data_IF_329072957428
#
_entry.id   IF_329072957428
#
_cell.length_a   1.000
_cell.length_b   1.000
_cell.length_c   1.000
_cell.angle_alpha   90.00
_cell.angle_beta   90.00
_cell.angle_gamma   90.00
#
_symmetry.space_group_name_H-M   'P 1'
#
loop_
_entity.id
_entity.type
_entity.pdbx_description
1 polymer ?
#
# COMPACT_ATOMS: atom_id res chain seq x y z
N UNK A 1 21.28 -11.14 -1.64
CA UNK A 1 20.94 -11.55 -0.76
C UNK A 1 20.47 -10.22 0.33
N UNK A 2 21.50 -9.38 0.33
CA UNK A 2 20.94 -8.43 1.59
C UNK A 2 19.04 -7.36 1.46
N UNK A 3 19.08 -7.58 0.35
CA UNK A 3 17.53 -6.52 -0.16
C UNK A 3 16.73 -7.85 -0.22
N UNK A 4 17.04 -9.11 -0.76
CA UNK A 4 16.08 -10.26 -0.09
C UNK A 4 15.65 -10.58 1.14
N UNK A 5 16.66 -10.37 2.44
CA UNK A 5 16.51 -10.41 3.62
C UNK A 5 15.62 -9.23 4.33
N UNK A 6 15.67 -8.17 3.66
CA UNK A 6 14.94 -6.84 3.65
C UNK A 6 13.37 -7.18 3.87
N UNK A 7 13.08 -7.83 2.15
CA UNK A 7 11.58 -8.34 2.17
C UNK A 7 10.97 -9.10 3.01
N UNK A 8 11.52 -9.99 3.47
CA UNK A 8 11.33 -11.40 4.18
C UNK A 8 11.11 -11.61 5.52
N UNK A 9 11.69 -10.82 5.81
CA UNK A 9 12.03 -10.54 7.10
C UNK A 9 10.57 -9.92 8.08
N UNK A 10 9.81 -8.83 7.38
CA UNK A 10 8.76 -8.13 7.40
C UNK A 10 7.78 -9.52 7.62
N UNK A 11 7.67 -10.45 6.40
CA UNK A 11 6.44 -11.62 6.89
C UNK A 11 7.02 -12.81 7.67
N UNK A 12 7.68 -12.49 7.96
CA UNK A 12 8.48 -13.55 9.33
C UNK A 12 7.76 -12.97 10.46
N UNK A 13 7.48 -11.95 10.57
CA UNK A 13 7.19 -11.21 11.60
C UNK A 13 5.48 -11.05 11.65
N UNK A 14 4.60 -11.27 10.49
CA UNK A 14 3.35 -11.30 10.56
C UNK A 14 3.07 -13.09 10.48
N UNK A 15 3.38 -13.82 10.22
CA UNK A 15 3.14 -15.19 10.30
C UNK A 15 3.30 -16.09 11.62
N UNK A 16 2.90 -15.49 12.48
CA UNK A 16 2.85 -15.97 14.29
C UNK A 16 1.39 -16.55 14.80
N UNK A 17 0.25 -17.73 13.45
CA UNK A 17 -0.54 -17.76 13.90
C UNK A 17 -0.43 -18.82 13.07
N UNK A 18 -0.07 -20.14 13.45
CA UNK A 18 -1.29 -21.47 12.70
C UNK A 18 -0.23 -22.73 14.02
N UNK A 19 -0.63 -23.44 14.60
CA UNK A 19 -0.21 -24.01 15.47
C UNK A 19 -0.35 -26.08 14.94
N UNK A 20 0.61 -26.52 15.22
CA UNK A 20 0.80 -28.24 15.41
C UNK A 20 1.91 -28.59 16.30
N UNK A 21 1.63 -29.14 16.97
CA UNK A 21 2.55 -29.94 17.67
C UNK A 21 3.37 -30.71 17.10
N UNK A 22 4.91 -30.24 17.40
CA UNK A 22 6.23 -31.26 17.58
C UNK A 22 5.97 -32.39 18.19
N UNK A 23 5.36 -33.34 18.15
CA UNK A 23 5.92 -34.73 18.69
C UNK A 23 6.78 -35.58 18.28
N UNK A 24 7.77 -35.52 18.21
CA UNK A 24 8.98 -36.62 17.75
C UNK A 24 9.94 -35.85 17.08
N UNK A 25 10.45 -34.84 17.04
CA UNK A 25 11.60 -34.00 16.30
C UNK A 25 12.38 -33.73 17.14
N UNK A 26 14.19 -34.57 16.66
CA UNK A 26 14.67 -33.96 18.06
C UNK A 26 15.73 -32.49 17.64
N UNK A 27 15.73 -31.75 18.49
CA UNK A 27 15.79 -30.50 18.68
C UNK A 27 17.59 -30.19 17.51
N UNK A 28 17.37 -29.63 16.65
CA UNK A 28 18.52 -29.25 15.58
C UNK A 28 17.95 -30.26 14.33
N UNK A 29 17.17 -30.66 14.44
CA UNK A 29 16.59 -31.69 13.08
C UNK A 29 15.88 -30.71 11.81
N UNK A 30 16.50 -30.17 11.42
CA UNK A 30 15.80 -29.40 10.29
C UNK A 30 14.84 -30.58 9.14
N UNK A 31 15.62 -31.18 9.12
CA UNK A 31 15.04 -32.56 7.83
C UNK A 31 13.97 -32.95 8.54
N UNK A 32 13.97 -33.22 9.92
CA UNK A 32 13.06 -33.93 10.27
C UNK A 32 12.02 -32.73 10.59
N UNK A 33 12.46 -31.55 10.74
CA UNK A 33 11.46 -30.69 11.06
C UNK A 33 10.50 -30.17 9.51
N UNK A 34 11.47 -29.91 9.07
CA UNK A 34 10.75 -30.01 7.36
C UNK A 34 9.71 -31.07 6.52
N UNK A 35 10.25 -32.59 6.67
CA UNK A 35 9.16 -33.84 6.73
C UNK A 35 7.90 -33.56 7.55
N UNK A 36 7.91 -33.12 8.86
CA UNK A 36 7.04 -33.63 10.02
C UNK A 36 6.11 -32.47 9.10
N UNK A 37 6.21 -31.42 8.89
CA UNK A 37 5.73 -29.74 7.98
C UNK A 37 5.18 -30.21 6.88
N UNK A 38 5.87 -30.85 5.55
CA UNK A 38 5.27 -31.25 4.48
C UNK A 38 3.74 -32.47 4.55
N UNK A 39 4.41 -33.45 5.81
CA UNK A 39 3.39 -34.43 6.02
C UNK A 39 1.92 -33.42 6.33
N UNK A 40 2.12 -32.49 7.12
CA UNK A 40 0.96 -32.01 8.11
C UNK A 40 0.37 -30.77 6.78
N UNK A 41 1.03 -30.26 6.20
CA UNK A 41 0.59 -29.63 4.93
C UNK A 41 -0.39 -30.49 4.16
N UNK A 42 0.16 -31.70 3.43
CA UNK A 42 -0.44 -32.36 2.50
C UNK A 42 -1.55 -32.96 3.17
N UNK A 43 -1.51 -33.67 4.29
CA UNK A 43 -2.85 -33.59 5.30
C UNK A 43 -3.98 -33.15 5.49
N UNK A 44 -3.61 -31.60 5.21
CA UNK A 44 -4.52 -30.02 5.72
C UNK A 44 -5.24 -29.98 4.30
N UNK A 45 -4.33 -29.96 3.08
CA UNK A 45 -4.51 -30.01 1.94
C UNK A 45 -4.34 -28.53 1.48
N UNK A 46 -3.26 -28.11 2.64
CA UNK A 46 -2.47 -26.23 2.13
C UNK A 46 -1.16 -26.71 1.60
N UNK A 47 -0.92 -27.86 1.05
CA UNK A 47 0.33 -27.66 0.12
C UNK A 47 0.59 -26.86 -0.76
N UNK A 48 1.46 -25.90 -1.16
CA UNK A 48 2.08 -24.93 -1.79
C UNK A 48 3.13 -25.45 -2.96
N UNK A 49 4.05 -25.48 -2.62
CA UNK A 49 4.98 -25.97 -2.74
C UNK A 49 5.06 -27.04 -4.03
N UNK A 50 4.21 -28.12 -4.50
CA UNK A 50 4.16 -28.59 -6.35
C UNK A 50 2.48 -28.18 -6.19
N UNK A 51 2.52 -28.86 -7.41
CA UNK A 51 1.28 -29.24 -8.35
C UNK A 51 0.90 -30.51 -8.28
N UNK A 52 1.46 -31.49 -8.10
CA UNK A 52 1.65 -33.18 -7.66
C UNK A 52 0.37 -33.38 -6.68
N UNK A 53 -0.95 -33.61 -7.31
CA UNK A 53 -2.01 -34.04 -6.11
C UNK A 53 -1.50 -34.87 -5.68
N UNK A 54 -0.69 -35.95 -5.89
CA UNK A 54 -0.13 -37.14 -5.53
C UNK A 54 0.95 -37.16 -4.83
N UNK A 55 1.60 -36.06 -4.40
CA UNK A 55 2.75 -35.94 -3.50
C UNK A 55 2.62 -36.64 -2.13
N UNK A 56 3.58 -37.45 -1.51
CA UNK A 56 3.44 -37.98 -0.08
C UNK A 56 5.00 -37.19 0.52
N UNK A 57 4.86 -37.05 1.84
CA UNK A 57 5.99 -36.78 2.39
C UNK A 57 7.34 -38.00 2.37
N UNK A 58 6.82 -39.38 2.24
CA UNK A 58 7.68 -39.85 1.76
C UNK A 58 8.42 -39.57 0.38
N UNK A 59 7.61 -39.18 -0.51
CA UNK A 59 8.30 -38.85 -1.98
C UNK A 59 9.20 -37.62 -1.97
N UNK A 60 9.27 -36.81 -1.04
CA UNK A 60 10.24 -36.01 -0.35
C UNK A 60 11.12 -35.99 -0.31
N UNK A 61 12.64 -36.24 -0.83
CA UNK A 61 13.82 -37.14 -0.60
C UNK A 61 14.85 -35.91 -1.01
N UNK A 62 15.83 -36.08 -0.88
CA UNK A 62 17.36 -35.50 -0.66
C UNK A 62 17.04 -33.78 -0.20
N UNK A 63 16.78 -33.78 0.81
CA UNK A 63 17.00 -32.73 1.82
C UNK A 63 17.90 -32.01 2.07
N UNK A 64 18.02 -30.68 1.78
CA UNK A 64 19.57 -30.46 2.11
C UNK A 64 19.02 -28.83 2.87
N UNK A 65 19.45 -28.48 3.57
CA UNK A 65 19.46 -27.38 4.44
C UNK A 65 20.59 -26.48 4.19
N UNK A 66 20.58 -25.16 4.20
CA UNK A 66 21.36 -24.63 4.38
C UNK A 66 21.14 -23.17 5.76
N UNK A 67 21.39 -22.98 6.58
CA UNK A 67 21.62 -21.82 7.45
C UNK A 67 21.49 -20.74 7.09
N UNK A 68 20.52 -19.74 6.52
CA UNK A 68 20.88 -18.28 6.19
C UNK A 68 21.01 -17.18 7.52
N UNK A 69 20.20 -17.28 8.49
CA UNK A 69 20.29 -15.90 8.98
C UNK A 69 19.18 -16.88 10.38
N UNK A 70 20.02 -16.45 11.49
CA UNK A 70 18.73 -16.50 12.31
C UNK A 70 18.25 -15.09 13.01
N UNK A 71 17.00 -14.93 12.96
CA UNK A 71 16.10 -14.39 13.00
C UNK A 71 15.74 -13.90 14.51
N UNK A 72 16.30 -12.60 14.83
CA UNK A 72 16.51 -11.63 16.13
C UNK A 72 15.31 -11.17 16.28
N UNK A 73 14.91 -10.86 17.60
CA UNK A 73 14.15 -9.45 17.66
C UNK A 73 14.27 -8.32 17.49
N UNK A 74 15.67 -8.03 17.21
CA UNK A 74 16.70 -6.72 16.82
C UNK A 74 15.54 -6.89 15.37
N UNK A 75 15.87 -7.88 14.06
CA UNK A 75 15.46 -8.04 13.18
C UNK A 75 14.33 -7.44 12.87
N UNK A 76 13.56 -8.43 13.59
CA UNK A 76 11.85 -8.55 13.46
C UNK A 76 11.42 -7.07 13.76
N UNK A 77 12.02 -5.71 14.81
CA UNK A 77 12.20 -4.71 14.71
C UNK A 77 12.76 -3.99 13.47
N UNK A 78 13.63 -4.16 13.38
CA UNK A 78 13.93 -3.34 12.08
C UNK A 78 13.02 -3.28 10.77
N UNK A 79 12.39 -5.06 10.23
CA UNK A 79 11.41 -4.90 9.50
C UNK A 79 10.45 -4.08 9.57
N UNK A 80 9.77 -4.63 10.77
CA UNK A 80 8.41 -3.71 11.67
C UNK A 80 8.78 -2.05 11.22
N UNK A 81 9.69 -1.55 11.18
CA UNK A 81 9.61 0.19 11.40
C UNK A 81 9.73 0.43 9.85
N UNK A 82 10.51 -0.56 9.70
CA UNK A 82 10.79 -0.44 7.58
C UNK A 82 9.10 -0.38 6.76
N UNK A 83 8.36 -1.32 7.38
CA UNK A 83 7.21 -1.79 6.83
C UNK A 83 6.23 -0.41 7.64
N UNK A 84 6.25 0.21 8.37
CA UNK A 84 5.51 1.16 9.29
C UNK A 84 6.19 2.44 8.25
N UNK A 85 6.94 2.49 8.14
CA UNK A 85 7.93 3.55 6.86
C UNK A 85 7.39 3.39 5.81
N UNK A 86 6.95 2.25 5.11
CA UNK A 86 6.54 2.47 3.44
C UNK A 86 4.89 2.42 3.56
N UNK A 87 4.06 2.00 4.39
CA UNK A 87 3.27 2.36 4.82
C UNK A 87 2.54 3.87 5.48
N UNK A 88 3.26 4.01 6.30
CA UNK A 88 3.24 5.88 6.13
C UNK A 88 3.34 6.57 5.02
N UNK A 89 4.22 6.30 4.49
CA UNK A 89 4.40 7.19 3.22
C UNK A 89 3.32 6.84 2.37
N UNK A 90 3.24 6.12 1.88
CA UNK A 90 2.15 5.59 0.83
C UNK A 90 0.75 6.51 1.31
N UNK A 91 0.46 6.01 2.38
CA UNK A 91 -0.87 6.85 3.16
C UNK A 91 -1.06 8.05 2.90
N UNK A 92 0.69 8.60 3.14
CA UNK A 92 0.39 10.21 2.87
C UNK A 92 0.31 10.61 1.60
N UNK A 93 1.51 10.15 1.08
CA UNK A 93 0.99 10.41 -0.95
C UNK A 93 -0.32 10.14 -1.17
N UNK A 94 -1.35 8.88 -0.75
CA UNK A 94 -2.50 9.10 -1.41
C UNK A 94 -3.40 9.91 -1.13
N UNK A 95 -3.33 10.81 0.12
CA UNK A 95 -4.10 11.28 0.74
C UNK A 95 -3.79 12.61 0.73
N UNK A 96 -2.31 12.99 -0.16
CA UNK A 96 -1.93 14.20 -0.57
C UNK A 96 -2.32 14.40 -1.83
N UNK A 97 -2.20 13.07 -2.96
CA UNK A 97 -2.65 12.99 -4.21
C UNK A 97 -4.28 13.63 -4.40
N UNK A 98 -5.52 12.87 -3.03
CA UNK A 98 -7.12 13.25 -2.90
C UNK A 98 -7.26 14.66 -2.51
N UNK A 99 -6.38 15.29 -2.11
CA UNK A 99 -6.47 16.62 -1.62
C UNK A 99 -6.13 17.24 -2.69
N UNK A 100 -4.36 17.06 -3.67
CA UNK A 100 -4.34 17.86 -4.80
C UNK A 100 -5.56 17.31 -6.14
N UNK A 101 -6.28 16.35 -5.98
CA UNK A 101 -7.16 15.85 -6.89
C UNK A 101 -8.42 16.96 -6.74
N UNK A 102 -8.70 17.07 -5.56
CA UNK A 102 -9.96 18.17 -4.99
C UNK A 102 -9.91 19.49 -5.42
N UNK A 103 -8.65 19.94 -4.46
CA UNK A 103 -8.44 21.39 -4.75
C UNK A 103 -8.17 21.60 -6.15
N UNK A 104 -7.72 20.53 -7.57
CA UNK A 104 -7.86 21.14 -9.14
C UNK A 104 -9.16 21.44 -9.43
N UNK A 105 -10.05 19.99 -8.98
CA UNK A 105 -11.39 20.59 -9.10
C UNK A 105 -12.30 21.47 -8.96
N UNK A 106 -11.76 21.73 -7.96
CA UNK A 106 -12.90 22.92 -6.86
C UNK A 106 -12.07 24.57 -8.04
N UNK A 107 -10.99 24.06 -8.05
CA UNK A 107 -10.29 25.23 -9.14
C UNK A 107 -10.94 25.30 -10.42
N UNK A 108 -10.90 24.42 -10.85
CA UNK A 108 -11.42 23.52 -12.40
C UNK A 108 -13.25 24.73 -12.46
N UNK A 109 -13.88 24.06 -11.49
CA UNK A 109 -15.41 24.72 -12.22
C UNK A 109 -15.54 26.06 -11.12
N UNK A 110 -14.63 26.57 -10.00
CA UNK A 110 -14.64 27.95 -9.78
C UNK A 110 -14.28 29.05 -10.88
N UNK A 111 -13.26 28.44 -11.67
CA UNK A 111 -12.77 29.05 -13.20
C UNK A 111 -13.94 29.25 -13.97
N UNK A 112 -14.80 28.22 -14.72
CA UNK A 112 -15.62 28.11 -15.09
C UNK A 112 -16.55 28.77 -14.85
N UNK A 113 -17.14 29.24 -13.91
CA UNK A 113 -18.44 30.09 -13.22
C UNK A 113 -18.10 31.26 -13.59
N UNK A 114 -16.58 31.98 -13.10
CA UNK A 114 -16.08 33.27 -13.47
C UNK A 114 -15.81 33.72 -14.80
N UNK A 115 -15.51 32.28 -15.90
CA UNK A 115 -15.52 32.76 -17.40
C UNK A 115 -16.97 32.43 -17.56
N UNK A 116 -18.15 32.38 -17.31
CA UNK A 116 -19.41 31.86 -17.27
C UNK A 116 -20.23 33.42 -17.56
N UNK A 117 -19.59 34.07 -16.11
CA UNK A 117 -19.86 35.44 -15.99
C UNK A 117 -19.57 36.39 -16.64
N UNK A 118 -18.36 36.27 -17.20
CA UNK A 118 -17.61 37.14 -17.55
C UNK A 118 -18.12 37.42 -19.05
N UNK A 119 -18.36 35.67 -19.71
CA UNK A 119 -18.87 36.14 -20.56
C UNK A 119 -20.50 36.64 -21.01
N UNK A 120 -21.16 36.68 -19.85
CA UNK A 120 -22.68 37.29 -19.64
C UNK A 120 -22.38 39.16 -19.51
N UNK A 121 -21.09 39.35 -18.47
CA UNK A 121 -20.90 40.80 -18.87
C UNK A 121 -20.66 41.33 -20.15
N UNK A 122 -19.60 40.01 -20.72
CA UNK A 122 -19.46 40.79 -22.31
C UNK A 122 -21.24 40.56 -23.09
N UNK A 123 -21.87 40.14 -23.37
CA UNK A 123 -22.90 39.69 -24.36
C UNK A 123 -24.09 40.92 -23.38
N UNK A 124 -23.73 41.30 -22.21
CA UNK A 124 -24.58 42.61 -21.72
C UNK A 124 -23.99 43.58 -21.94
N UNK A 125 -22.69 44.22 -21.91
CA UNK A 125 -22.10 45.31 -22.64
C UNK A 125 -22.47 45.48 -24.00
N UNK A 126 -22.10 44.56 -24.70
CA UNK A 126 -22.61 44.31 -26.37
C UNK A 126 -23.98 44.96 -26.55
N UNK A 127 -24.71 44.04 -26.28
CA UNK A 127 -26.29 44.52 -26.13
C UNK A 127 -26.90 45.41 -25.56
N UNK A 128 -26.29 46.64 -24.47
CA UNK A 128 -26.76 47.81 -24.28
C UNK A 128 -25.92 48.74 -25.33
N UNK A 129 -24.84 48.62 -25.69
CA UNK A 129 -24.03 49.28 -27.08
C UNK A 129 -25.20 49.61 -28.12
N UNK A 130 -25.22 47.89 -28.59
CA UNK A 130 -26.09 48.20 -29.70
C UNK A 130 -27.92 48.35 -29.98
N UNK A 131 -28.37 48.22 -28.79
CA UNK A 131 -29.80 47.91 -28.69
C UNK A 131 -30.46 48.21 -27.39
N UNK A 132 -29.59 49.64 -26.72
CA UNK A 132 -29.62 49.88 -25.22
C UNK A 132 -31.12 50.90 -24.76
N UNK A 133 -31.75 51.46 -26.32
CA UNK A 133 -32.98 52.25 -26.23
C UNK A 133 -33.88 51.50 -27.58
N UNK A 134 -33.25 50.10 -27.58
CA UNK A 134 -34.31 49.56 -28.59
C UNK A 134 -35.40 48.34 -27.32
N UNK A 135 -37.02 49.11 -27.39
CA UNK A 135 -37.44 48.40 -26.42
C UNK A 135 -37.93 46.57 -26.64
N UNK A 136 -37.44 46.44 -27.54
CA UNK A 136 -37.97 44.75 -28.07
C UNK A 136 -36.74 43.87 -28.01
N UNK A 137 -35.61 44.54 -27.31
CA UNK A 137 -33.92 43.90 -26.97
C UNK A 137 -34.26 44.41 -25.28
N UNK A 138 -35.28 45.26 -24.78
CA UNK A 138 -35.16 45.24 -22.93
C UNK A 138 -35.06 43.95 -22.10
N UNK A 139 -36.06 42.78 -22.60
CA UNK A 139 -36.19 41.75 -22.01
C UNK A 139 -34.47 40.92 -22.39
N UNK A 140 -33.98 40.88 -23.42
CA UNK A 140 -32.82 40.26 -23.93
C UNK A 140 -31.30 40.73 -22.77
N UNK A 141 -31.47 42.28 -22.37
CA UNK A 141 -30.29 42.88 -21.99
C UNK A 141 -30.64 42.80 -20.42
N UNK A 142 -31.71 42.97 -19.62
CA UNK A 142 -32.25 42.21 -18.67
C UNK A 142 -31.94 40.38 -18.13
N UNK A 143 -31.93 39.58 -19.14
CA UNK A 143 -31.95 38.23 -19.11
C UNK A 143 -30.22 38.45 -19.04
N UNK A 144 -29.66 38.97 -19.90
CA UNK A 144 -28.20 38.81 -19.49
C UNK A 144 -27.39 39.58 -18.44
N UNK A 145 -28.25 40.22 -17.55
CA UNK A 145 -27.99 40.68 -16.23
C UNK A 145 -28.40 40.21 -15.32
N UNK A 146 -29.60 39.30 -15.39
CA UNK A 146 -29.93 38.19 -14.21
C UNK A 146 -28.94 37.16 -14.48
N UNK A 147 -28.73 36.68 -15.49
CA UNK A 147 -27.76 35.66 -15.87
C UNK A 147 -26.07 35.74 -14.80
N UNK A 148 -25.96 37.10 -15.30
CA UNK A 148 -24.42 37.49 -14.74
C UNK A 148 -24.51 37.42 -13.19
N UNK A 149 -25.59 38.09 -12.56
CA UNK A 149 -25.82 38.23 -11.10
C UNK A 149 -26.00 37.14 -10.32
N UNK A 150 -26.25 35.73 -11.19
CA UNK A 150 -26.70 34.54 -10.39
C UNK A 150 -25.21 33.69 -10.39
N UNK A 151 -24.38 34.35 -10.92
CA UNK A 151 -22.89 33.62 -10.90
C UNK A 151 -21.76 34.12 -9.87
N UNK A 152 -20.90 33.55 -9.60
CA UNK A 152 -20.12 34.15 -8.46
C UNK A 152 -19.19 35.35 -9.04
N UNK A 153 -18.73 36.77 -8.21
CA UNK A 153 -18.02 37.40 -8.62
C UNK A 153 -16.80 37.13 -8.34
N UNK A 154 -16.26 36.59 -7.15
CA UNK A 154 -14.96 36.42 -6.52
C UNK A 154 -15.17 34.92 -5.91
N UNK A 155 -13.56 34.65 -5.71
CA UNK A 155 -13.57 33.79 -4.15
C UNK A 155 -14.87 32.89 -3.36
N UNK A 156 -14.34 34.08 -2.86
CA UNK A 156 -15.63 34.58 -1.32
C UNK A 156 -17.03 33.97 -1.47
N UNK A 157 -17.49 34.64 -2.98
CA UNK A 157 -18.70 34.56 -3.46
C UNK A 157 -18.93 33.11 -3.95
N UNK A 158 -18.00 32.50 -4.75
CA UNK A 158 -17.96 30.93 -5.25
C UNK A 158 -17.97 29.87 -3.80
N UNK A 159 -17.38 30.06 -3.22
CA UNK A 159 -17.40 29.60 -1.79
C UNK A 159 -18.61 29.15 -1.30
N UNK A 160 -19.36 30.13 -1.30
CA UNK A 160 -20.81 30.28 -0.64
C UNK A 160 -21.85 29.61 -1.56
N UNK A 161 -21.36 30.15 -2.66
CA UNK A 161 -22.51 29.58 -3.89
C UNK A 161 -22.65 27.72 -4.24
N UNK A 162 -20.96 27.24 -3.93
CA UNK A 162 -20.73 26.11 -4.61
C UNK A 162 -21.38 25.34 -3.10
N UNK A 163 -20.89 25.77 -1.73
CA UNK A 163 -21.62 25.25 -0.44
C UNK A 163 -22.86 25.03 -0.42
N UNK A 164 -23.14 25.78 -0.94
CA UNK A 164 -25.54 25.65 -1.28
C UNK A 164 -25.80 24.63 -2.01
N UNK A 165 -24.69 24.34 -2.58
CA UNK A 165 -25.32 22.93 -3.73
C UNK A 165 -25.34 21.76 -3.09
N UNK A 166 -26.02 21.02 -3.64
CA UNK A 166 -26.36 19.42 -2.80
C UNK A 166 -24.58 18.86 -3.05
N UNK A 167 -24.54 18.57 -4.26
CA UNK A 167 -22.99 18.48 -4.18
C UNK A 167 -21.49 19.81 -4.43
N UNK A 168 -20.51 19.81 -3.43
CA UNK A 168 -19.88 20.58 -3.47
C UNK A 168 -18.98 20.75 -3.73
N UNK A 169 -17.57 20.95 -4.40
CA UNK A 169 -15.99 20.65 -4.46
C UNK A 169 -15.60 21.17 -3.50
N UNK A 170 -15.85 22.47 -2.82
CA UNK A 170 -15.31 23.15 -1.60
C UNK A 170 -14.97 22.05 -0.38
N UNK A 171 -16.82 21.55 0.22
CA UNK A 171 -16.56 20.54 0.68
C UNK A 171 -15.84 19.10 0.59
N UNK A 172 -15.76 18.54 -0.49
CA UNK A 172 -14.59 17.49 -0.51
C UNK A 172 -13.38 18.35 -0.59
N UNK A 173 -12.68 19.39 -1.15
CA UNK A 173 -11.46 19.84 -0.49
C UNK A 173 -11.40 19.70 0.91
N UNK A 174 -12.04 20.37 1.64
CA UNK A 174 -12.00 20.38 3.01
C UNK A 174 -11.83 19.13 3.33
N UNK A 175 -13.03 18.47 3.20
CA UNK A 175 -12.86 16.94 3.37
C UNK A 175 -11.63 15.89 3.73
N UNK A 176 -10.61 16.10 2.65
CA UNK A 176 -9.25 15.57 2.04
C UNK A 176 -8.39 16.52 2.85
N UNK A 177 -8.21 17.70 2.61
CA UNK A 177 -7.83 18.45 3.65
C UNK A 177 -7.14 18.01 5.15
N UNK A 178 -8.54 17.64 5.46
CA UNK A 178 -8.49 17.81 6.66
C UNK A 178 -8.21 16.11 7.07
N UNK A 179 -8.51 15.09 6.23
CA UNK A 179 -8.31 13.84 6.40
C UNK A 179 -6.43 14.11 6.01
N UNK A 180 -5.89 14.60 5.18
CA UNK A 180 -4.30 14.84 5.05
C UNK A 180 -3.49 15.36 6.27
N UNK A 181 -4.17 16.69 6.44
CA UNK A 181 -3.75 17.63 7.77
C UNK A 181 -3.84 16.50 9.33
N UNK A 182 -4.96 15.78 9.34
CA UNK A 182 -5.20 14.72 10.52
C UNK A 182 -3.73 13.71 10.71
N UNK A 183 -3.27 13.13 9.51
CA UNK A 183 -2.75 12.13 8.79
C UNK A 183 -1.58 12.85 9.43
N UNK A 184 -0.63 13.88 8.79
CA UNK A 184 0.35 14.05 9.02
C UNK A 184 0.53 14.73 10.55
N UNK A 185 -0.33 15.33 10.98
CA UNK A 185 -0.09 15.70 12.13
C UNK A 185 0.26 14.31 13.34
N UNK A 186 0.29 13.54 12.73
CA UNK A 186 0.54 11.78 13.97
C UNK A 186 1.94 12.15 13.16
N UNK A 187 2.93 12.18 13.38
CA UNK A 187 4.36 12.49 12.79
C UNK A 187 4.83 11.08 12.67
N UNK A 188 5.50 10.60 12.11
CA UNK A 188 5.85 9.19 11.52
C UNK A 188 6.51 8.45 12.54
N UNK A 189 6.86 8.95 13.71
CA UNK A 189 7.78 8.47 15.00
C UNK A 189 6.59 8.05 15.87
N UNK A 190 5.86 8.67 15.77
CA UNK A 190 4.25 8.05 17.25
C UNK A 190 3.51 7.17 15.62
N UNK A 191 3.49 7.07 14.98
CA UNK A 191 3.45 6.32 13.62
C UNK A 191 3.41 4.85 14.03
N UNK A 192 5.04 4.88 13.95
CA UNK A 192 6.05 3.52 13.55
C UNK A 192 5.64 3.05 15.53
N UNK A 193 5.63 3.60 16.29
CA UNK A 193 5.36 3.03 17.79
C UNK A 193 3.75 2.49 18.12
N UNK A 194 3.01 3.25 16.95
CA UNK A 194 1.65 2.92 16.77
C UNK A 194 1.22 1.47 16.56
N UNK A 195 2.73 1.08 15.64
CA UNK A 195 2.47 -0.06 14.63
C UNK A 195 2.23 -1.54 15.79
N UNK A 196 1.27 -2.12 15.33
CA UNK A 196 1.16 -3.49 15.97
C UNK A 196 2.05 -4.01 16.13
N UNK A 197 2.90 -4.49 15.14
CA UNK A 197 4.27 -5.56 14.84
C UNK A 197 5.24 -4.79 15.81
N UNK A 198 5.83 -4.07 15.92
CA UNK A 198 6.78 -2.97 16.92
C UNK A 198 6.29 -3.15 18.25
N UNK A 199 5.08 -3.19 18.91
CA UNK A 199 4.63 -2.99 20.07
C UNK A 199 4.50 -4.91 20.79
N UNK A 200 4.84 -5.73 19.53
CA UNK A 200 4.68 -7.35 20.62
C UNK A 200 6.08 -7.48 20.82
N UNK A 201 7.55 -6.48 20.20
CA UNK A 201 9.02 -6.68 21.07
C UNK A 201 9.12 -5.27 21.58
N UNK A 202 8.31 -4.45 21.88
CA UNK A 202 8.59 -3.51 22.39
C UNK A 202 9.12 -4.14 24.29
N UNK A 203 10.71 -3.88 25.01
CA UNK A 203 10.91 -3.89 26.13
C UNK A 203 11.78 -5.92 25.97
N UNK A 204 11.80 -6.32 24.86
CA UNK A 204 12.55 -7.74 25.07
C UNK A 204 13.75 -7.47 24.61
N UNK A 205 14.79 -8.44 24.87
CA UNK A 205 16.33 -8.77 24.32
C UNK A 205 16.59 -8.82 23.04
N UNK A 206 16.77 -7.81 22.55
CA UNK A 206 16.80 -7.51 20.66
C UNK A 206 17.95 -8.78 20.82
N UNK A 207 18.47 -9.50 21.34
CA UNK A 207 19.68 -10.16 20.99
C UNK A 207 18.96 -12.02 20.91
N UNK A 208 17.29 -12.09 21.47
CA UNK A 208 16.27 -13.43 21.26
C UNK A 208 16.33 -13.56 19.61
N UNK A 209 16.62 -14.91 19.59
CA UNK A 209 16.46 -15.58 18.47
C UNK A 209 14.83 -15.83 18.77
N UNK A 210 14.26 -15.91 17.54
CA UNK A 210 13.03 -15.77 16.96
C UNK A 210 12.69 -17.53 16.16
N UNK A 211 13.57 -17.29 15.59
CA UNK A 211 14.25 -18.63 14.79
C UNK A 211 15.00 -18.67 13.67
N UNK A 212 15.03 -19.30 13.33
CA UNK A 212 16.14 -19.86 11.93
C UNK A 212 15.45 -19.61 10.62
N UNK A 213 15.77 -18.73 9.67
CA UNK A 213 15.75 -18.40 8.22
C UNK A 213 16.61 -19.44 7.79
N UNK A 214 16.28 -20.57 6.60
CA UNK A 214 17.37 -21.84 6.13
C UNK A 214 16.83 -22.34 4.81
N UNK A 215 17.58 -22.14 3.59
CA UNK A 215 16.95 -22.69 2.15
C UNK A 215 16.84 -23.97 2.22
N UNK A 216 16.19 -24.50 2.13
CA UNK A 216 15.90 -26.15 2.31
C UNK A 216 15.47 -26.28 0.68
N UNK A 217 16.20 -27.54 -0.14
CA UNK A 217 16.74 -28.18 -1.56
C UNK A 217 16.09 -29.16 -1.19
N UNK A 218 14.80 -30.03 -2.00
CA UNK A 218 14.37 -31.08 -2.05
C UNK A 218 14.29 -31.44 -3.36
N UNK A 219 13.58 -32.95 -3.50
CA UNK A 219 13.33 -33.49 -4.54
C UNK A 219 11.83 -33.81 -4.67
N UNK A 220 10.94 -33.36 -5.49
CA UNK A 220 9.78 -33.89 -5.82
C UNK A 220 9.46 -35.16 -6.89
N UNK A 221 8.67 -35.57 -7.02
CA UNK A 221 8.59 -36.17 -8.15
C UNK A 221 8.49 -35.27 -9.69
N UNK A 222 7.87 -33.92 -9.25
CA UNK A 222 8.34 -32.90 -10.49
C UNK A 222 9.45 -32.13 -10.76
N UNK A 223 10.74 -32.52 -9.69
CA UNK A 223 11.88 -32.21 -10.02
C UNK A 223 12.27 -32.05 -8.86
N UNK A 224 13.96 -31.17 -8.76
CA UNK A 224 14.22 -30.19 -7.60
C UNK A 224 13.35 -28.82 -7.46
N UNK A 225 12.88 -29.06 -5.94
CA UNK A 225 12.17 -27.65 -5.45
C UNK A 225 13.63 -26.86 -4.63
N UNK A 226 12.71 -25.67 -4.32
CA UNK A 226 13.87 -24.88 -3.03
C UNK A 226 12.76 -23.81 -2.53
N UNK A 227 13.32 -23.47 -1.38
CA UNK A 227 12.07 -22.66 -0.55
C UNK A 227 12.81 -22.03 0.21
N UNK A 228 12.75 -20.88 0.77
CA UNK A 228 13.34 -20.62 1.83
C UNK A 228 12.33 -20.93 3.20
N UNK A 229 12.31 -21.43 4.42
CA UNK A 229 11.41 -21.42 5.54
C UNK A 229 12.01 -20.92 6.87
N UNK A 230 11.12 -20.70 7.94
CA UNK A 230 11.35 -19.97 8.97
C UNK A 230 11.13 -21.32 10.01
N UNK A 231 12.08 -22.02 10.29
CA UNK A 231 12.09 -22.90 11.70
C UNK A 231 12.19 -21.99 12.79
N UNK A 232 11.57 -22.93 14.09
CA UNK A 232 11.08 -22.01 14.75
C UNK A 232 12.66 -22.17 15.94
N UNK A 233 13.15 -21.11 16.75
CA UNK A 233 14.74 -21.06 17.89
C UNK A 233 14.94 -22.24 17.81
N UNK A 234 14.47 -23.43 18.58
CA UNK A 234 15.09 -24.72 18.15
C UNK A 234 14.51 -26.14 17.06
N UNK A 235 14.82 -26.24 15.76
CA UNK A 235 14.47 -26.93 14.70
C UNK A 235 13.49 -27.98 15.08
N UNK A 236 12.42 -27.84 15.17
CA UNK A 236 11.89 -29.10 15.82
C UNK A 236 10.12 -29.08 15.11
N UNK A 237 9.88 -27.66 14.40
CA UNK A 237 8.70 -27.68 13.25
C UNK A 237 9.50 -26.43 12.39
N UNK A 238 8.83 -26.26 11.44
CA UNK A 238 8.44 -25.25 10.53
C UNK A 238 7.44 -24.03 10.84
N UNK A 239 7.85 -22.89 11.36
CA UNK A 239 6.75 -21.76 11.72
C UNK A 239 5.96 -21.53 10.08
N UNK A 240 6.63 -21.18 8.92
CA UNK A 240 5.87 -20.66 7.76
C UNK A 240 6.91 -21.07 6.84
N UNK A 241 6.55 -21.04 5.34
CA UNK A 241 7.53 -21.23 4.37
C UNK A 241 7.24 -19.24 3.95
N UNK A 242 8.71 -18.54 3.47
CA UNK A 242 8.68 -17.51 3.34
C UNK A 242 9.09 -17.07 1.76
N UNK A 243 8.74 -18.20 0.86
CA UNK A 243 9.03 -18.14 -0.72
C UNK A 243 7.35 -18.14 -1.06
N UNK A 244 7.14 -16.98 -1.48
CA UNK A 244 6.25 -16.82 -2.59
C UNK A 244 6.36 -18.06 -3.87
N UNK A 245 6.07 -18.47 -4.45
CA UNK A 245 5.86 -19.14 -5.51
C UNK A 245 6.50 -18.25 -6.71
N UNK A 246 6.31 -16.88 -6.55
CA UNK A 246 5.87 -15.57 -7.15
C UNK A 246 7.90 -14.65 -7.32
N UNK A 247 8.23 -15.26 -5.83
CA UNK A 247 9.70 -14.35 -5.76
C UNK A 247 10.92 -14.75 -6.40
N UNK A 248 10.80 -15.45 -7.27
CA UNK A 248 12.03 -16.11 -8.13
C UNK A 248 11.58 -15.50 -9.58
N UNK A 249 10.87 -15.33 -9.83
CA UNK A 249 10.73 -14.67 -11.31
C UNK A 249 10.89 -13.55 -11.37
N UNK A 250 12.09 -12.61 -12.13
CA UNK A 250 12.85 -11.69 -12.20
C UNK A 250 13.39 -10.77 -11.74
N UNK A 251 14.57 -10.58 -11.56
CA UNK A 251 15.44 -9.64 -10.70
C UNK A 251 16.32 -9.30 -12.05
N UNK A 252 16.30 -9.16 -12.94
CA UNK A 252 17.29 -9.68 -14.45
C UNK A 252 16.16 -8.30 -15.15
N UNK A 253 16.09 -7.48 -14.56
CA UNK A 253 15.95 -6.26 -15.35
C UNK A 253 16.91 -5.33 -14.95
N UNK A 254 17.59 -5.63 -15.33
CA UNK A 254 18.35 -3.94 -15.76
C UNK A 254 17.68 -2.72 -16.41
N UNK A 255 17.68 -1.63 -15.04
CA UNK A 255 17.09 -0.68 -14.98
C UNK A 255 17.55 0.21 -16.00
N UNK A 256 17.64 0.24 -17.57
CA UNK A 256 17.53 0.95 -18.72
C UNK A 256 17.12 2.64 -17.87
N UNK A 257 18.54 2.93 -17.98
CA UNK A 257 18.69 4.73 -17.24
C UNK A 257 17.74 5.48 -18.32
N UNK A 258 16.92 5.78 -18.51
CA UNK A 258 16.54 6.51 -19.54
C UNK A 258 17.00 7.87 -19.21
N UNK A 259 17.59 8.18 -19.62
CA UNK A 259 18.62 9.18 -20.14
C UNK A 259 17.55 10.43 -20.95
N UNK A 260 17.35 11.57 -20.30
CA UNK A 260 16.53 12.18 -20.58
C UNK A 260 17.58 13.31 -21.64
N UNK A 261 17.59 13.69 -22.51
CA UNK A 261 18.37 14.37 -23.25
C UNK A 261 16.93 15.45 -23.58
N UNK A 262 17.58 16.52 -23.55
CA UNK A 262 16.91 17.84 -23.26
C UNK A 262 16.90 18.47 -25.15
N UNK A 263 16.24 18.66 -25.63
CA UNK A 263 15.74 19.88 -27.19
C UNK A 263 14.81 20.71 -26.56
#
# INVERSE_FOLDING_TARGET
>A
MKRLLCKWIPVCAMGAVLCACGGGVADGDYVGAFKEYVKSELKSGTWVLSADENLSAEKVDSIQVEILHEVTVADSLRAGRQEAIDSYVSTEQRLKYEMEVAEHNYKLDENSQFARRADYERKLKEAMRSHGNDRNYASKIEGYKQAMERLPKDHEAYVKFDKDRDFSYIREYETAKSAYDQFVATNVDDYIQSYDLIARYVGRDTTEVLGVAAQVEFITPDGNQSAIVLFNEKPTFVKTILTDAQALEDDDTESDAIEYEAE
#
